data_IF_389333857717
#
_entry.id   IF_389333857717
#
_cell.length_a   1.000
_cell.length_b   1.000
_cell.length_c   1.000
_cell.angle_alpha   90.00
_cell.angle_beta   90.00
_cell.angle_gamma   90.00
#
_symmetry.space_group_name_H-M   'P 1'
#
loop_
_entity.id
_entity.type
_entity.pdbx_description
1 polymer ?
#
# COMPACT_ATOMS: atom_id res chain seq x y z
N UNK A 1 10.67 -61.33 54.35
CA UNK A 1 10.73 -61.39 53.20
C UNK A 1 9.40 -60.14 52.52
N UNK A 2 9.79 -58.75 52.20
CA UNK A 2 8.81 -57.87 51.72
C UNK A 2 9.66 -57.57 50.49
N UNK A 3 8.80 -57.66 49.51
CA UNK A 3 9.49 -56.98 48.15
C UNK A 3 8.94 -55.88 48.06
N UNK A 4 9.59 -54.81 48.01
CA UNK A 4 8.79 -53.45 47.17
C UNK A 4 9.27 -53.23 45.65
N UNK A 5 7.88 -53.65 45.56
CA UNK A 5 7.79 -53.00 43.78
C UNK A 5 7.88 -51.29 43.51
N UNK A 6 9.10 -50.98 43.15
CA UNK A 6 9.15 -49.16 42.84
C UNK A 6 8.45 -49.00 41.02
N UNK A 7 7.43 -48.55 41.22
CA UNK A 7 6.45 -48.83 39.78
C UNK A 7 6.93 -47.17 39.30
N UNK A 8 7.76 -46.87 38.33
CA UNK A 8 8.95 -46.25 37.95
C UNK A 8 7.39 -45.53 36.22
N UNK A 9 7.10 -44.46 36.97
CA UNK A 9 6.18 -43.35 35.89
C UNK A 9 6.84 -42.62 34.90
N UNK A 10 7.29 -43.36 33.68
CA UNK A 10 7.76 -42.68 32.86
C UNK A 10 6.56 -41.67 32.46
N UNK A 11 6.57 -39.87 33.22
CA UNK A 11 6.09 -38.84 32.33
C UNK A 11 6.03 -38.33 30.54
N UNK A 12 5.34 -38.93 30.20
CA UNK A 12 5.33 -38.56 28.40
C UNK A 12 5.02 -37.23 28.57
N UNK A 13 5.93 -36.58 28.19
CA UNK A 13 5.77 -34.72 28.22
C UNK A 13 5.38 -34.99 26.65
N UNK A 14 4.20 -34.90 26.69
CA UNK A 14 3.86 -34.87 25.05
C UNK A 14 4.17 -33.35 24.95
N UNK A 15 5.17 -32.77 24.00
CA UNK A 15 5.18 -31.32 23.53
C UNK A 15 4.15 -30.45 22.97
N UNK A 16 3.00 -29.81 23.37
CA UNK A 16 2.42 -29.43 22.77
C UNK A 16 3.28 -28.14 21.89
N UNK A 17 3.53 -28.30 20.12
CA UNK A 17 3.71 -27.24 19.95
C UNK A 17 2.89 -26.23 19.80
N UNK A 18 3.19 -25.25 20.90
CA UNK A 18 2.42 -23.96 20.66
C UNK A 18 2.52 -23.06 19.77
N UNK A 19 2.03 -23.83 18.38
CA UNK A 19 2.54 -22.92 17.12
C UNK A 19 1.65 -21.21 17.37
N UNK A 20 2.78 -20.68 17.06
CA UNK A 20 2.56 -19.13 17.41
C UNK A 20 1.92 -18.60 16.70
N UNK A 21 1.03 -17.66 17.50
CA UNK A 21 -0.17 -17.09 16.40
C UNK A 21 0.09 -16.28 15.43
N UNK A 22 -0.39 -16.48 14.57
CA UNK A 22 -0.47 -15.98 13.41
C UNK A 22 0.14 -14.48 13.12
N UNK A 23 1.17 -13.63 12.58
CA UNK A 23 1.45 -12.03 12.38
C UNK A 23 0.42 -12.19 11.55
N UNK A 24 -0.31 -11.31 12.15
CA UNK A 24 -1.62 -10.23 11.56
C UNK A 24 -1.11 -9.22 10.17
N UNK A 25 -1.24 -9.21 8.63
CA UNK A 25 -1.14 -8.09 8.00
C UNK A 25 -2.14 -7.43 7.68
N UNK A 26 -2.46 -6.30 7.64
CA UNK A 26 -3.60 -5.84 6.81
C UNK A 26 -3.11 -5.18 5.87
N UNK A 27 -3.96 -5.14 4.50
CA UNK A 27 -4.01 -4.08 3.27
C UNK A 27 -5.24 -3.36 3.81
N UNK A 28 -5.09 -1.70 3.06
CA UNK A 28 -6.40 -1.13 2.67
C UNK A 28 -6.63 -0.80 1.58
N UNK A 29 -6.68 -1.70 0.64
CA UNK A 29 -7.24 -0.86 -0.83
C UNK A 29 -7.16 -2.60 -1.48
N UNK A 30 -7.39 -2.97 -2.50
CA UNK A 30 -7.69 -3.65 -3.30
C UNK A 30 -7.02 -2.67 -4.92
N UNK A 31 -6.02 -3.20 -4.67
CA UNK A 31 -5.42 -2.00 -5.78
C UNK A 31 -3.43 -2.35 -6.36
N UNK A 32 -3.12 -1.92 -7.53
CA UNK A 32 -1.82 -2.75 -7.91
C UNK A 32 -1.21 -2.50 -7.01
N UNK A 33 -0.86 -1.17 -6.10
CA UNK A 33 -0.19 -0.56 -5.18
C UNK A 33 0.14 -1.86 -4.16
N UNK A 34 -0.42 -2.31 -3.71
CA UNK A 34 -0.80 -3.65 -2.63
C UNK A 34 0.00 -4.81 -3.00
N UNK A 35 -0.10 -5.04 -4.30
CA UNK A 35 0.34 -6.77 -5.10
C UNK A 35 1.61 -6.51 -4.24
N UNK A 36 2.65 -6.27 -4.22
CA UNK A 36 3.85 -7.11 -3.36
C UNK A 36 3.41 -7.69 -2.20
N UNK A 37 2.87 -6.78 -1.51
CA UNK A 37 1.89 -7.98 0.02
C UNK A 37 1.22 -9.28 -0.47
N UNK A 38 0.43 -9.64 -1.53
CA UNK A 38 -0.35 -10.84 -2.17
C UNK A 38 0.24 -11.68 -2.67
N UNK A 39 1.76 -11.04 -3.47
CA UNK A 39 3.00 -11.94 -4.16
C UNK A 39 3.42 -12.97 -2.85
N UNK A 40 3.81 -11.73 -1.71
CA UNK A 40 4.80 -12.57 -0.26
C UNK A 40 3.60 -13.46 -0.18
N UNK A 41 2.52 -13.41 0.35
CA UNK A 41 1.34 -14.13 0.88
C UNK A 41 1.41 -15.55 -0.09
N UNK A 42 1.32 -15.59 -1.20
CA UNK A 42 1.01 -16.27 -2.36
C UNK A 42 1.65 -17.06 -2.94
N UNK A 43 2.93 -16.77 -2.60
CA UNK A 43 3.77 -17.15 -3.14
C UNK A 43 4.95 -17.60 -1.84
N UNK A 44 4.57 -17.85 -0.33
CA UNK A 44 4.65 -18.47 1.05
C UNK A 44 6.31 -17.99 0.93
N UNK A 45 6.49 -16.41 0.43
CA UNK A 45 8.00 -15.78 0.65
C UNK A 45 7.66 -15.22 2.39
N UNK A 46 6.89 -15.05 2.99
CA UNK A 46 6.77 -15.06 4.60
C UNK A 46 6.76 -16.67 5.23
N UNK A 47 6.19 -17.09 4.87
CA UNK A 47 7.08 -18.64 5.73
C UNK A 47 8.16 -19.26 5.24
N UNK A 48 9.05 -18.90 4.30
CA UNK A 48 10.41 -19.06 4.29
C UNK A 48 11.21 -18.42 4.59
N UNK A 49 10.33 -17.44 5.38
CA UNK A 49 11.65 -16.42 6.61
C UNK A 49 10.65 -17.04 7.92
N UNK A 50 9.77 -17.42 8.22
CA UNK A 50 9.63 -18.31 9.26
C UNK A 50 8.57 -17.39 10.19
N UNK A 51 7.36 -16.68 8.94
CA UNK A 51 6.23 -16.22 9.44
C UNK A 51 5.17 -16.84 8.92
N UNK A 52 4.19 -17.14 9.96
CA UNK A 52 2.82 -17.26 9.55
C UNK A 52 2.26 -16.60 9.33
N UNK A 53 1.76 -15.27 8.02
CA UNK A 53 0.96 -14.58 8.31
C UNK A 53 -0.49 -14.76 7.81
N UNK A 54 -1.17 -14.46 8.16
CA UNK A 54 -2.42 -13.47 8.13
C UNK A 54 -2.68 -12.55 7.37
N UNK A 55 -3.57 -13.01 6.05
CA UNK A 55 -3.14 -11.59 5.56
C UNK A 55 -5.11 -10.71 5.60
N UNK A 56 -5.11 -9.52 5.86
CA UNK A 56 -6.59 -9.19 6.68
C UNK A 56 -7.00 -7.84 5.67
N UNK A 57 -7.83 -8.12 4.69
CA UNK A 57 -8.50 -6.68 4.25
C UNK A 57 -9.51 -5.86 5.31
N UNK A 58 -8.63 -4.61 5.50
CA UNK A 58 -9.74 -3.72 5.98
C UNK A 58 -9.45 -2.34 5.21
N UNK A 59 -10.49 -2.14 4.83
CA UNK A 59 -11.56 -0.81 4.18
C UNK A 59 -10.95 0.39 4.63
N UNK A 60 -10.49 1.21 4.03
CA UNK A 60 -9.65 2.26 5.16
C UNK A 60 -8.37 2.57 5.58
N UNK A 61 -7.84 3.74 5.33
CA UNK A 61 -6.23 3.27 5.84
C UNK A 61 -6.21 3.63 7.62
N UNK A 62 -7.75 4.66 8.01
CA UNK A 62 -7.98 5.02 9.24
C UNK A 62 -8.35 4.12 10.20
N UNK A 63 -9.22 3.18 9.90
CA UNK A 63 -9.46 1.83 9.89
C UNK A 63 -8.17 1.14 10.85
N UNK A 64 -7.59 0.52 9.72
CA UNK A 64 -5.92 -0.25 9.74
C UNK A 64 -4.90 0.15 10.82
N UNK A 65 -4.97 1.17 10.82
CA UNK A 65 -4.75 2.30 12.32
C UNK A 65 -4.82 1.98 13.43
N UNK A 66 -6.53 2.11 13.46
CA UNK A 66 -7.08 1.76 14.81
C UNK A 66 -6.50 0.30 15.11
N UNK A 67 -6.82 -0.55 14.26
CA UNK A 67 -6.66 -1.85 14.54
C UNK A 67 -5.24 -2.49 14.61
N UNK A 68 -4.45 -1.30 14.10
CA UNK A 68 -2.66 -1.59 14.89
C UNK A 68 -2.40 -1.25 16.20
N UNK A 69 -2.86 -0.02 15.82
CA UNK A 69 -2.93 0.61 17.93
C UNK A 69 -3.62 -0.34 18.40
N UNK A 70 -5.06 -0.83 18.30
CA UNK A 70 -5.93 -2.16 19.21
C UNK A 70 -4.56 -3.34 19.27
N UNK A 71 -3.78 -3.66 18.81
CA UNK A 71 -3.33 -4.65 19.13
C UNK A 71 -4.03 -6.22 18.53
N UNK A 72 -4.84 -5.73 17.37
CA UNK A 72 -5.56 -6.47 16.28
C UNK A 72 -4.67 -6.86 15.27
N UNK A 73 -3.50 -5.91 15.03
CA UNK A 73 -2.49 -6.46 13.72
C UNK A 73 -1.21 -6.10 14.46
N UNK A 74 -0.51 -6.49 13.74
CA UNK A 74 1.06 -6.34 14.43
C UNK A 74 1.84 -5.67 13.24
N UNK A 75 1.51 -6.00 11.40
CA UNK A 75 1.75 -5.16 10.62
C UNK A 75 0.86 -4.89 9.94
N UNK A 76 0.60 -3.63 9.24
CA UNK A 76 -0.31 -2.88 8.55
C UNK A 76 -0.02 -2.44 7.06
N UNK A 77 -0.65 -2.47 5.85
CA UNK A 77 -0.10 -1.35 4.80
C UNK A 77 -1.33 -0.60 4.44
N UNK A 78 -1.35 0.63 4.93
CA UNK A 78 -2.25 1.56 4.96
C UNK A 78 -1.96 2.71 4.09
N UNK A 79 -2.86 3.45 3.58
CA UNK A 79 -2.02 4.49 2.98
C UNK A 79 -1.37 5.80 3.98
N UNK A 80 -0.52 6.26 3.08
CA UNK A 80 0.11 7.29 3.84
C UNK A 80 0.18 8.32 4.67
N UNK A 81 -1.51 8.94 4.47
CA UNK A 81 -2.34 9.85 4.69
C UNK A 81 -2.49 9.30 6.14
N UNK A 82 -3.01 8.41 6.09
CA UNK A 82 -3.86 7.06 7.68
C UNK A 82 -2.50 7.24 8.77
N UNK A 83 -1.23 7.45 8.26
CA UNK A 83 0.29 7.08 9.10
C UNK A 83 0.02 8.48 10.08
N UNK A 84 0.46 9.68 9.07
CA UNK A 84 0.68 10.81 9.19
C UNK A 84 -0.51 11.50 10.31
N UNK A 85 -1.20 11.49 9.92
CA UNK A 85 -2.92 11.86 10.40
C UNK A 85 -3.21 10.98 11.99
N UNK A 86 -2.48 10.23 11.71
CA UNK A 86 -2.62 9.61 13.24
C UNK A 86 -1.47 9.63 14.03
N UNK A 87 0.02 9.71 14.20
CA UNK A 87 1.07 10.16 14.54
C UNK A 87 0.95 11.50 14.89
N UNK A 88 0.43 12.73 13.73
CA UNK A 88 0.30 14.28 13.94
C UNK A 88 -0.93 14.52 15.83
N UNK A 89 -1.76 13.39 15.40
CA UNK A 89 -2.93 13.66 16.62
C UNK A 89 -1.80 12.67 17.80
N UNK A 90 -0.69 12.34 17.80
CA UNK A 90 0.25 12.01 18.63
C UNK A 90 0.04 10.43 18.75
N UNK A 91 -0.36 9.84 18.08
CA UNK A 91 -0.46 7.72 17.72
C UNK A 91 1.14 7.20 17.59
N UNK A 92 1.31 6.37 18.54
CA UNK A 92 2.94 6.00 18.52
C UNK A 92 3.03 4.93 17.34
N UNK A 93 3.00 5.24 15.85
CA UNK A 93 3.01 4.63 14.94
C UNK A 93 4.23 4.95 13.66
N UNK A 94 4.27 3.95 13.31
CA UNK A 94 5.94 4.21 12.49
C UNK A 94 5.82 3.84 10.97
N UNK A 95 5.75 4.74 10.04
CA UNK A 95 6.29 3.95 8.40
C UNK A 95 7.45 3.14 8.08
N UNK A 96 7.76 2.13 7.84
CA UNK A 96 9.38 1.40 8.16
C UNK A 96 9.61 1.46 6.61
N UNK A 97 8.73 1.55 5.27
CA UNK A 97 8.74 1.20 4.12
C UNK A 97 7.75 1.65 3.07
N UNK A 98 7.78 2.37 2.06
CA UNK A 98 7.14 2.69 1.51
C UNK A 98 6.69 1.67 -0.33
N UNK A 99 5.36 1.44 -0.41
CA UNK A 99 5.24 0.61 -1.26
C UNK A 99 5.46 1.48 -2.69
N UNK A 100 4.52 2.44 -2.94
CA UNK A 100 5.23 3.61 -3.55
C UNK A 100 5.64 4.91 -3.07
N UNK A 101 6.45 5.77 -3.48
CA UNK A 101 6.41 7.24 -3.15
C UNK A 101 5.49 8.03 -3.89
N UNK A 102 5.50 7.94 -4.68
CA UNK A 102 4.24 8.29 -6.01
C UNK A 102 3.21 7.66 -6.41
N UNK A 103 2.05 8.34 -6.67
CA UNK A 103 0.38 8.18 -6.72
C UNK A 103 0.42 7.54 -8.22
N UNK A 104 0.73 6.20 -8.70
CA UNK A 104 0.00 5.90 -9.56
C UNK A 104 -1.13 5.22 -9.95
N UNK A 105 -1.58 6.49 -10.10
CA UNK A 105 -2.95 6.57 -10.58
C UNK A 105 -3.04 7.39 -11.82
N UNK A 106 -3.87 7.31 -12.91
CA UNK A 106 -4.20 7.47 -14.17
C UNK A 106 -5.45 8.76 -14.24
N UNK A 107 -5.19 9.58 -15.09
CA UNK A 107 -5.83 10.76 -15.26
C UNK A 107 -7.14 10.00 -16.63
N UNK A 108 -8.33 8.93 -16.26
CA UNK A 108 -8.87 8.49 -17.16
C UNK A 108 -10.24 9.83 -17.72
N UNK A 109 -9.95 10.02 -19.39
CA UNK A 109 -11.01 11.11 -20.06
C UNK A 109 -11.77 10.15 -20.94
N UNK A 110 -13.13 10.78 -20.87
CA UNK A 110 -14.19 10.72 -22.00
C UNK A 110 -12.87 10.10 -23.36
N UNK A 111 -13.01 9.49 -24.34
CA UNK A 111 -12.28 9.23 -25.58
C UNK A 111 -12.04 10.41 -26.93
N UNK A 112 -13.41 11.21 -26.83
CA UNK A 112 -12.99 12.63 -27.23
C UNK A 112 -12.05 13.40 -26.62
N UNK A 113 -11.75 13.78 -25.31
CA UNK A 113 -10.62 14.62 -24.91
C UNK A 113 -9.39 13.69 -25.11
N UNK A 114 -8.37 14.21 -25.46
CA UNK A 114 -7.41 14.19 -25.88
C UNK A 114 -6.53 15.31 -25.45
N UNK A 115 -6.48 16.11 -24.96
CA UNK A 115 -5.47 16.73 -24.18
C UNK A 115 -6.07 17.54 -23.23
N UNK A 116 -4.93 17.82 -22.04
CA UNK A 116 -5.21 18.76 -20.87
C UNK A 116 -6.37 19.50 -20.91
N UNK A 117 -6.04 20.83 -21.65
CA UNK A 117 -6.74 22.30 -21.82
C UNK A 117 -8.52 21.92 -22.46
N UNK A 118 -8.53 20.89 -22.46
CA UNK A 118 -9.93 20.44 -22.83
C UNK A 118 -10.97 20.21 -21.94
N UNK A 119 -10.26 20.00 -20.84
CA UNK A 119 -10.61 19.94 -19.28
C UNK A 119 -11.47 21.10 -18.95
N UNK A 120 -10.95 21.85 -19.30
CA UNK A 120 -11.48 23.25 -18.75
C UNK A 120 -12.99 23.77 -19.00
N UNK A 121 -13.39 24.18 -17.51
CA UNK A 121 -15.10 24.27 -17.22
C UNK A 121 -15.97 22.57 -17.07
N UNK A 122 -15.14 21.75 -17.10
CA UNK A 122 -15.60 20.13 -16.96
C UNK A 122 -15.90 19.49 -15.83
N UNK A 123 -16.42 18.37 -15.20
CA UNK A 123 -16.22 17.56 -14.40
C UNK A 123 -15.50 16.74 -14.34
N UNK A 124 -14.05 16.20 -13.42
CA UNK A 124 -13.59 15.19 -12.79
C UNK A 124 -14.33 14.74 -11.96
N UNK A 125 -14.85 13.28 -11.63
CA UNK A 125 -15.55 12.36 -10.85
C UNK A 125 -14.38 12.07 -9.37
N UNK A 126 -14.97 12.41 -8.53
CA UNK A 126 -13.92 11.48 -7.20
C UNK A 126 -15.25 10.90 -6.08
N UNK A 127 -14.38 10.42 -5.38
CA UNK A 127 -15.64 9.45 -4.57
C UNK A 127 -16.41 10.51 -2.93
N UNK A 128 -15.15 11.31 -3.19
CA UNK A 128 -15.72 11.73 -1.62
C UNK A 128 -14.73 13.52 -1.28
N UNK A 129 -14.60 14.53 -0.91
CA UNK A 129 -13.73 15.21 -0.22
C UNK A 129 -12.89 14.75 0.66
N UNK A 130 -11.75 14.82 0.84
CA UNK A 130 -10.30 14.69 1.37
C UNK A 130 -10.20 12.68 1.46
N UNK A 131 -10.48 12.60 0.44
CA UNK A 131 -10.57 10.91 -0.23
C UNK A 131 -9.06 11.15 -1.09
N UNK A 132 -8.05 9.91 -0.93
CA UNK A 132 -7.30 9.48 -2.05
C UNK A 132 -7.92 10.07 -3.41
N UNK A 133 -8.55 9.66 -4.06
CA UNK A 133 -9.17 10.36 -5.06
C UNK A 133 -9.27 12.16 -5.45
N UNK A 134 -9.47 12.20 -4.21
CA UNK A 134 -9.98 13.89 -4.37
C UNK A 134 -8.14 14.61 -4.53
N UNK A 135 -7.40 13.93 -3.07
CA UNK A 135 -6.05 14.52 -2.98
C UNK A 135 -5.43 14.20 -4.54
N UNK A 136 -5.15 13.25 -5.10
CA UNK A 136 -4.67 12.84 -6.51
C UNK A 136 -4.88 13.62 -7.14
N UNK A 137 -6.68 13.99 -7.86
CA UNK A 137 -7.11 15.10 -8.43
C UNK A 137 -6.33 16.27 -8.41
N UNK A 138 -6.56 17.12 -7.09
CA UNK A 138 -6.19 18.24 -6.90
C UNK A 138 -4.59 18.42 -7.15
N UNK A 139 -3.73 17.21 -6.72
CA UNK A 139 -2.34 17.37 -6.97
C UNK A 139 -2.23 17.59 -8.60
N UNK A 140 -2.96 16.15 -9.37
CA UNK A 140 -2.65 16.99 -10.90
C UNK A 140 -3.34 18.02 -11.42
N UNK A 141 -4.29 18.36 -10.97
CA UNK A 141 -5.09 19.67 -11.30
C UNK A 141 -3.74 20.94 -10.95
N UNK A 142 -3.51 21.05 -10.00
CA UNK A 142 -2.53 22.52 -9.17
C UNK A 142 -1.07 22.14 -10.08
N UNK A 143 -0.82 20.92 -10.46
CA UNK A 143 0.70 20.58 -11.23
C UNK A 143 0.15 21.33 -13.19
N UNK A 144 -0.73 21.08 -13.18
CA UNK A 144 -1.67 21.31 -14.62
C UNK A 144 -1.87 23.15 -14.58
N UNK A 145 -2.20 23.59 -13.70
CA UNK A 145 -2.42 25.16 -13.37
C UNK A 145 -4.06 24.85 -13.57
N UNK A 146 -4.47 23.93 -13.16
CA UNK A 146 -6.37 23.98 -13.59
C UNK A 146 -6.90 23.73 -12.41
N UNK A 147 -6.66 23.83 -10.84
CA UNK A 147 -7.36 23.57 -10.12
C UNK A 147 -8.35 24.56 -10.12
N UNK A 148 -8.45 25.90 -10.47
CA UNK A 148 -9.70 26.54 -10.43
C UNK A 148 -10.40 26.64 -11.76
N UNK A 149 -9.88 25.84 -13.30
CA UNK A 149 -10.79 25.96 -13.72
C UNK A 149 -11.55 24.26 -14.00
N UNK A 150 -11.19 23.56 -13.12
CA UNK A 150 -11.80 21.93 -13.60
C UNK A 150 -12.70 21.81 -12.11
N UNK A 151 -13.70 21.23 -12.21
CA UNK A 151 -14.82 20.77 -11.19
C UNK A 151 -14.51 19.70 -10.65
N UNK A 152 -14.06 19.35 -9.18
CA UNK A 152 -14.13 18.05 -8.86
C UNK A 152 -15.76 17.78 -8.34
N UNK A 153 -16.53 16.41 -8.76
CA UNK A 153 -17.53 16.55 -8.60
C UNK A 153 -17.95 15.24 -7.19
N UNK A 154 -17.87 14.94 -6.17
CA UNK A 154 -18.14 14.11 -4.76
C UNK A 154 -19.49 13.56 -5.52
N UNK A 155 -18.92 12.10 -5.66
CA UNK A 155 -20.18 10.93 -6.47
C UNK A 155 -20.71 9.77 -5.43
N UNK A 156 -20.01 9.29 -4.51
CA UNK A 156 -19.95 8.29 -3.73
C UNK A 156 -18.89 7.33 -3.94
N UNK A 157 -18.94 6.24 -3.69
CA UNK A 157 -17.87 5.32 -3.63
C UNK A 157 -17.19 5.20 -4.95
N UNK A 158 -16.03 4.51 -5.34
CA UNK A 158 -15.51 4.25 -6.35
C UNK A 158 -16.38 3.33 -7.53
N UNK A 159 -17.36 2.39 -6.93
CA UNK A 159 -18.14 1.99 -7.97
C UNK A 159 -19.17 2.69 -9.16
N UNK A 160 -19.77 4.19 -7.83
CA UNK A 160 -20.79 5.18 -8.42
C UNK A 160 -19.92 6.15 -8.96
N UNK A 161 -18.52 6.57 -9.18
CA UNK A 161 -17.80 7.01 -10.37
C UNK A 161 -17.98 6.45 -11.46
N UNK A 162 -17.18 5.25 -11.27
CA UNK A 162 -17.45 4.75 -12.56
C UNK A 162 -18.49 4.75 -12.68
N UNK A 163 -19.70 4.50 -12.75
CA UNK A 163 -21.16 4.41 -13.30
C UNK A 163 -21.03 5.63 -13.68
N UNK A 164 -20.95 7.18 -12.99
CA UNK A 164 -21.06 8.40 -13.76
C UNK A 164 -19.99 8.57 -14.97
N UNK A 165 -19.29 7.87 -15.07
CA UNK A 165 -17.98 8.23 -16.13
C UNK A 165 -18.65 7.53 -17.29
N UNK A 166 -19.43 5.86 -17.12
CA UNK A 166 -19.99 5.09 -17.62
C UNK A 166 -21.31 5.83 -18.81
N UNK A 167 -21.93 6.59 -17.76
CA UNK A 167 -22.69 7.63 -18.13
C UNK A 167 -22.66 8.89 -19.31
N UNK A 168 -21.44 8.80 -18.98
CA UNK A 168 -20.94 10.23 -19.67
C UNK A 168 -21.51 11.66 -19.16
N UNK A 169 -21.21 11.36 -17.59
CA UNK A 169 -21.68 12.66 -16.39
C UNK A 169 -20.72 13.08 -16.13
N UNK A 170 -19.66 12.67 -16.43
CA UNK A 170 -18.03 13.44 -15.97
C UNK A 170 -16.98 13.35 -17.34
N UNK A 171 -16.27 14.35 -16.99
CA UNK A 171 -15.13 14.18 -18.40
C UNK A 171 -14.27 13.59 -17.98
N UNK A 172 -14.10 13.12 -16.81
CA UNK A 172 -12.76 12.11 -16.22
C UNK A 172 -12.81 11.40 -14.80
N UNK A 173 -11.79 11.01 -14.54
CA UNK A 173 -12.09 10.70 -13.07
C UNK A 173 -10.36 10.02 -12.95
N UNK A 174 -9.39 10.25 -11.68
CA UNK A 174 -8.71 9.74 -11.16
C UNK A 174 -8.49 8.48 -10.82
N UNK A 175 -8.07 7.15 -11.21
CA UNK A 175 -7.91 5.99 -10.47
C UNK A 175 -6.81 5.19 -10.45
N UNK A 176 -6.51 4.18 -9.84
CA UNK A 176 -5.19 3.50 -10.28
C UNK A 176 -5.82 1.92 -10.83
N UNK A 177 -7.18 1.87 -11.00
CA UNK A 177 -8.03 1.19 -11.88
C UNK A 177 -7.88 1.11 -13.51
N UNK A 178 -8.05 0.65 -14.29
CA UNK A 178 -8.97 0.90 -15.69
C UNK A 178 -10.28 0.74 -15.92
N UNK A 179 -10.94 1.88 -16.36
CA UNK A 179 -12.26 2.18 -16.52
C UNK A 179 -12.73 0.68 -17.09
N UNK A 180 -13.35 0.22 -17.10
CA UNK A 180 -14.54 -0.55 -18.44
C UNK A 180 -14.99 -0.32 -19.18
N UNK A 181 -15.49 1.09 -19.25
CA UNK A 181 -15.93 2.04 -20.35
C UNK A 181 -14.84 2.04 -21.21
N UNK A 182 -15.18 2.18 -22.25
CA UNK A 182 -14.04 3.34 -23.49
C UNK A 182 -13.17 4.33 -22.50
N UNK A 183 -12.52 4.51 -22.42
CA UNK A 183 -11.58 5.62 -21.62
C UNK A 183 -10.03 5.99 -22.64
N UNK A 184 -10.07 7.33 -22.18
CA UNK A 184 -8.17 7.17 -22.39
C UNK A 184 -7.67 7.95 -21.10
N UNK A 185 -6.56 6.95 -21.25
CA UNK A 185 -5.45 7.27 -20.64
C UNK A 185 -4.92 8.91 -20.99
N UNK A 186 -5.24 10.16 -19.93
CA UNK A 186 -4.45 11.40 -20.49
C UNK A 186 -3.18 11.35 -19.91
N UNK A 187 -2.91 10.81 -18.83
CA UNK A 187 -1.71 10.69 -17.73
C UNK A 187 -1.46 10.45 -16.56
N UNK A 188 -0.36 9.60 -16.02
CA UNK A 188 -0.33 9.22 -14.99
C UNK A 188 0.39 10.38 -13.91
N UNK A 189 -0.17 10.12 -12.22
CA UNK A 189 0.09 11.19 -11.77
C UNK A 189 1.60 10.70 -11.20
N UNK A 190 1.79 10.06 -10.95
CA UNK A 190 2.93 9.44 -10.89
C UNK A 190 4.59 9.47 -11.56
N UNK A 191 4.16 10.47 -12.96
CA UNK A 191 5.07 10.88 -14.06
C UNK A 191 4.94 11.97 -13.29
N UNK A 192 4.62 13.16 -12.74
CA UNK A 192 4.37 14.42 -12.39
C UNK A 192 5.14 15.27 -11.18
N UNK A 193 6.37 14.09 -10.92
CA UNK A 193 7.18 14.31 -9.72
C UNK A 193 6.03 14.48 -8.44
N UNK A 194 5.55 13.87 -8.43
CA UNK A 194 4.35 14.76 -7.14
C UNK A 194 4.53 13.05 -5.38
N UNK A 195 5.05 13.68 -4.68
CA UNK A 195 5.63 13.15 -3.65
C UNK A 195 4.01 12.33 -2.37
N UNK A 196 3.78 11.41 -3.50
CA UNK A 196 2.62 10.83 -2.76
C UNK A 196 2.50 9.42 -2.34
N UNK A 197 3.19 9.00 -1.42
CA UNK A 197 2.88 7.65 -1.04
C UNK A 197 1.45 7.02 -0.94
N UNK A 198 1.24 6.10 -1.90
CA UNK A 198 -0.34 5.72 -1.80
C UNK A 198 -0.58 4.59 -0.70
N UNK A 199 0.63 3.74 -0.30
CA UNK A 199 0.42 2.15 0.73
C UNK A 199 2.14 2.33 0.67
N UNK A 200 2.14 2.17 2.35
CA UNK A 200 3.49 1.61 3.42
C UNK A 200 3.53 0.87 3.84
N UNK A 201 4.62 0.34 4.28
CA UNK A 201 4.42 -0.49 5.70
C UNK A 201 4.57 -0.24 7.01
N UNK A 202 3.20 -0.06 7.88
CA UNK A 202 3.19 0.49 9.04
C UNK A 202 3.31 -0.61 10.52
N UNK A 203 4.07 0.09 11.53
CA UNK A 203 3.90 -0.37 12.56
C UNK A 203 3.47 0.34 14.12
N UNK A 204 3.53 -0.41 15.05
CA UNK A 204 3.78 0.53 16.37
C UNK A 204 4.82 0.42 16.37
N UNK A 205 5.55 1.74 16.96
CA UNK A 205 6.41 2.21 17.79
C UNK A 205 6.90 0.86 18.63
N UNK A 206 5.94 0.47 19.31
CA UNK A 206 6.66 -0.62 20.87
C UNK A 206 6.31 -1.78 19.97
N UNK A 207 5.61 -2.41 18.75
CA UNK A 207 6.10 -3.56 18.39
C UNK A 207 7.46 -3.79 17.58
N UNK A 208 7.39 -2.14 17.00
CA UNK A 208 9.08 -2.60 15.96
C UNK A 208 9.97 -2.60 17.28
N UNK A 209 10.35 -2.13 18.64
CA UNK A 209 11.35 -2.19 19.33
C UNK A 209 11.22 -3.39 19.73
N UNK A 210 9.99 -4.05 20.49
CA UNK A 210 9.39 -5.49 20.88
C UNK A 210 10.34 -6.51 19.55
N UNK A 211 10.02 -5.94 18.36
CA UNK A 211 9.99 -7.34 17.87
C UNK A 211 10.55 -6.81 16.23
N UNK A 212 12.36 -6.57 16.40
CA UNK A 212 12.80 -5.75 15.63
C UNK A 212 13.16 -6.85 14.55
N UNK A 213 13.37 -8.20 14.56
CA UNK A 213 13.90 -9.58 14.00
C UNK A 213 12.39 -9.88 13.56
N UNK A 214 11.23 -10.13 13.80
CA UNK A 214 9.65 -9.99 13.14
C UNK A 214 9.66 -9.05 11.54
N UNK A 215 10.06 -8.03 12.34
CA UNK A 215 9.52 -6.78 11.26
C UNK A 215 10.86 -6.85 9.92
N UNK A 216 11.57 -7.10 10.48
CA UNK A 216 12.82 -7.56 9.47
C UNK A 216 13.00 -8.48 8.84
N UNK A 217 12.43 -10.15 8.72
CA UNK A 217 11.76 -11.01 8.32
C UNK A 217 11.27 -10.56 7.12
N UNK A 218 9.58 -9.86 7.82
CA UNK A 218 8.67 -9.48 7.35
C UNK A 218 8.79 -8.75 6.12
N UNK A 219 9.56 -7.80 5.70
CA UNK A 219 10.92 -6.66 5.22
C UNK A 219 11.17 -7.21 4.03
N UNK A 220 12.11 -8.36 4.27
CA UNK A 220 12.93 -9.10 3.70
C UNK A 220 12.51 -10.05 2.90
N UNK A 221 10.64 -10.85 3.47
CA UNK A 221 10.34 -10.95 2.59
C UNK A 221 9.28 -10.53 1.29
N UNK A 222 8.89 -9.41 1.79
CA UNK A 222 8.62 -8.45 1.04
C UNK A 222 9.24 -8.13 0.08
N UNK A 223 10.42 -7.57 0.31
CA UNK A 223 11.21 -6.90 -0.80
C UNK A 223 11.84 -8.40 -1.96
N UNK A 224 11.90 -9.66 -1.26
CA UNK A 224 12.21 -11.00 -2.69
C UNK A 224 10.82 -10.54 -3.20
N UNK A 225 9.72 -10.56 -3.04
CA UNK A 225 8.30 -10.96 -3.55
C UNK A 225 8.04 -9.48 -4.54
N UNK A 226 8.59 -8.66 -4.06
CA UNK A 226 8.90 -7.20 -5.08
C UNK A 226 9.68 -7.91 -6.28
N UNK A 227 10.80 -8.13 -6.25
CA UNK A 227 11.99 -8.61 -6.85
C UNK A 227 11.07 -10.31 -7.87
N UNK A 228 10.49 -10.92 -7.17
CA UNK A 228 10.00 -12.27 -8.28
C UNK A 228 8.66 -11.13 -8.96
N UNK A 229 7.97 -10.12 -8.28
CA UNK A 229 6.85 -9.53 -9.21
C UNK A 229 7.70 -8.98 -10.72
N UNK A 230 8.39 -8.98 -10.53
CA UNK A 230 9.68 -8.20 -12.33
C UNK A 230 10.41 -9.37 -12.54
N UNK A 231 10.67 -10.98 -12.28
CA UNK A 231 11.09 -11.41 -13.04
C UNK A 231 9.67 -12.68 -13.43
N UNK A 232 8.80 -12.99 -12.51
CA UNK A 232 8.07 -13.73 -13.09
C UNK A 232 6.84 -12.99 -13.33
N UNK A 233 6.10 -12.64 -14.23
CA UNK A 233 5.33 -11.84 -15.17
C UNK A 233 4.18 -12.99 -14.48
N UNK A 234 4.56 -14.40 -15.30
CA UNK A 234 3.64 -15.21 -15.24
C UNK A 234 2.24 -15.29 -13.68
N UNK A 235 3.43 -15.54 -12.71
CA UNK A 235 2.87 -15.88 -11.23
C UNK A 235 2.61 -14.18 -10.63
N UNK A 236 2.74 -13.47 -11.52
CA UNK A 236 2.41 -12.18 -10.90
C UNK A 236 0.72 -12.00 -11.31
N UNK A 237 0.40 -12.14 -12.96
CA UNK A 237 -0.58 -12.09 -13.19
C UNK A 237 -1.58 -12.75 -12.62
N UNK A 238 -0.92 -14.07 -12.20
CA UNK A 238 -2.07 -15.30 -11.56
C UNK A 238 -2.64 -14.57 -10.20
N UNK A 239 -1.35 -13.99 -9.47
CA UNK A 239 -1.95 -12.96 -8.55
C UNK A 239 -2.97 -11.88 -8.43
N UNK A 240 -2.46 -10.97 -9.31
CA UNK A 240 -3.18 -9.51 -9.63
C UNK A 240 -4.86 -10.44 -9.91
N UNK A 241 -4.89 -11.35 -10.84
CA UNK A 241 -6.29 -11.83 -11.56
C UNK A 241 -6.97 -12.66 -10.04
N UNK A 242 -6.42 -13.41 -9.10
CA UNK A 242 -6.64 -14.01 -8.16
C UNK A 242 -7.57 -12.47 -7.03
N UNK A 243 -6.81 -11.65 -6.56
CA UNK A 243 -7.19 -10.35 -6.08
C UNK A 243 -8.26 -9.11 -6.50
N UNK A 244 -8.37 -9.26 -8.09
CA UNK A 244 -8.90 -8.06 -8.57
C UNK A 244 -10.15 -9.48 -8.84
N UNK A 245 -9.96 -10.52 -9.23
CA UNK A 245 -11.45 -11.26 -9.14
C UNK A 245 -11.90 -11.12 -10.67
N UNK A 246 -10.36 -10.66 -11.81
CA UNK A 246 -10.67 -10.63 -13.00
C UNK A 246 -9.76 -11.14 -13.95
N UNK A 247 -10.35 -11.82 -14.61
CA UNK A 247 -9.53 -12.67 -15.88
C UNK A 247 -9.59 -11.84 -17.39
N UNK A 248 -9.81 -10.41 -17.72
CA UNK A 248 -9.37 -9.72 -18.93
C UNK A 248 -8.23 -9.34 -19.01
N UNK A 249 -7.63 -9.82 -20.45
CA UNK A 249 -5.61 -10.21 -20.24
C UNK A 249 -5.21 -8.51 -20.22
N UNK A 250 -6.00 -7.40 -20.83
CA UNK A 250 -5.90 -6.52 -21.15
C UNK A 250 -5.91 -5.84 -19.91
N UNK A 251 -6.37 -5.84 -18.86
CA UNK A 251 -6.67 -5.61 -17.96
C UNK A 251 -5.35 -5.88 -16.80
N UNK A 252 -5.08 -6.93 -16.92
CA UNK A 252 -4.26 -7.75 -15.51
C UNK A 252 -2.71 -7.54 -16.58
N UNK A 253 -2.36 -6.97 -17.48
CA UNK A 253 -1.83 -6.48 -17.99
C UNK A 253 -1.52 -5.17 -17.82
N UNK A 254 -2.20 -4.15 -17.51
CA UNK A 254 -2.14 -2.43 -17.21
C UNK A 254 -1.76 -2.75 -15.93
N UNK A 255 -2.06 -3.24 -15.06
CA UNK A 255 -2.04 -3.64 -13.22
C UNK A 255 -1.16 -4.28 -13.49
N UNK A 256 0.31 -5.29 -13.79
CA UNK A 256 1.64 -5.61 -13.82
C UNK A 256 2.12 -4.47 -14.24
N UNK A 257 1.91 -3.99 -15.71
CA UNK A 257 2.44 -2.71 -15.89
C UNK A 257 3.06 -1.62 -14.72
N UNK A 258 1.59 -1.40 -14.45
CA UNK A 258 1.92 -0.19 -12.88
C UNK A 258 2.56 -0.81 -11.37
N UNK A 259 2.52 -2.02 -11.68
CA UNK A 259 2.99 -3.14 -10.73
C UNK A 259 4.80 -2.59 -10.56
N UNK A 260 5.13 -3.03 -12.00
CA UNK A 260 6.63 -3.32 -12.36
C UNK A 260 7.02 -1.81 -12.95
N UNK A 261 6.40 -0.85 -13.07
CA UNK A 261 6.85 0.10 -13.15
C UNK A 261 6.76 1.61 -11.54
N UNK A 262 5.76 1.54 -10.80
CA UNK A 262 6.02 2.12 -10.11
C UNK A 262 6.30 1.46 -8.76
N UNK A 263 5.90 0.22 -7.96
CA UNK A 263 6.69 -0.40 -6.98
C UNK A 263 8.18 0.09 -6.55
N UNK A 264 8.03 0.25 -5.24
CA UNK A 264 9.63 0.96 -5.09
C UNK A 264 10.28 -0.41 -4.80
N UNK A 265 11.85 -0.99 -5.55
CA UNK A 265 12.77 -1.93 -5.16
C UNK A 265 13.44 -1.51 -4.61
N UNK A 266 13.62 0.00 -3.71
CA UNK A 266 14.29 0.19 -2.34
C UNK A 266 12.86 0.88 -1.72
N UNK A 267 12.28 0.09 -0.87
CA UNK A 267 11.13 0.64 -0.37
C UNK A 267 11.32 1.90 0.83
N UNK A 268 11.98 2.90 0.55
CA UNK A 268 12.45 3.81 1.25
C UNK A 268 11.65 4.80 1.07
N UNK A 269 11.18 5.46 1.90
CA UNK A 269 9.82 6.51 2.50
C UNK A 269 10.87 7.42 2.15
N UNK A 270 10.06 8.17 1.41
CA UNK A 270 10.40 9.53 0.72
C UNK A 270 9.80 11.01 2.08
N UNK A 271 10.51 11.32 2.75
CA UNK A 271 10.05 12.27 3.48
C UNK A 271 8.88 13.34 2.98
N UNK A 272 9.11 13.53 1.50
CA UNK A 272 8.45 14.65 1.49
C UNK A 272 6.72 14.55 1.50
N UNK A 273 6.72 13.06 1.45
CA UNK A 273 5.20 13.00 1.55
C UNK A 273 4.69 13.57 2.91
N UNK A 274 5.33 13.34 4.26
CA UNK A 274 4.58 14.33 5.72
C UNK A 274 4.26 15.48 4.85
N UNK A 275 5.08 16.40 4.31
CA UNK A 275 4.41 17.92 3.97
C UNK A 275 3.03 17.52 3.27
N UNK A 276 3.59 16.63 2.22
CA UNK A 276 2.31 16.91 1.18
C UNK A 276 1.08 16.52 1.88
N UNK A 277 0.81 15.61 2.50
CA UNK A 277 -0.40 14.90 3.69
C UNK A 277 -0.58 16.06 4.33
N UNK A 278 0.03 16.71 4.75
CA UNK A 278 -0.06 17.95 5.65
C UNK A 278 -0.47 19.20 4.97
N UNK A 279 -0.18 19.41 3.86
CA UNK A 279 -0.57 20.46 3.30
C UNK A 279 -2.54 20.56 2.82
N UNK A 280 -2.48 19.10 2.66
CA UNK A 280 -4.14 18.68 2.12
C UNK A 280 -5.09 18.41 3.83
N UNK A 281 -4.40 17.63 4.57
CA UNK A 281 -4.95 17.55 5.51
C UNK A 281 -4.70 18.06 7.02
N UNK A 282 -4.51 19.80 6.81
CA UNK A 282 -3.46 20.28 7.99
C UNK A 282 -4.35 20.32 9.62
N UNK A 283 -3.13 19.65 10.64
CA UNK A 283 -2.94 19.10 11.75
C UNK A 283 -2.61 20.76 12.43
N UNK A 284 -3.64 21.52 12.90
CA UNK A 284 -3.33 22.63 13.81
C UNK A 284 -2.08 22.07 15.06
N UNK A 285 -1.26 23.24 14.70
CA UNK A 285 0.24 23.09 15.77
C UNK A 285 0.69 22.15 15.12
N UNK A 286 0.98 21.50 13.98
CA UNK A 286 1.89 20.39 13.51
C UNK A 286 2.22 20.78 12.30
N UNK A 287 3.98 20.62 12.07
CA UNK A 287 4.54 21.02 10.79
C UNK A 287 4.97 19.55 10.15
N UNK A 288 5.45 19.43 9.26
CA UNK A 288 6.10 18.47 8.42
C UNK A 288 7.64 17.79 9.20
N UNK A 289 8.27 19.29 9.13
CA UNK A 289 9.60 19.06 9.67
C UNK A 289 10.10 18.56 11.08
N UNK A 290 8.59 18.43 11.88
CA UNK A 290 9.24 18.29 13.47
C UNK A 290 8.22 16.62 13.35
N UNK A 291 7.28 16.97 12.35
CA UNK A 291 6.83 15.21 12.59
C UNK A 291 7.23 14.03 11.65
N UNK A 292 7.91 14.39 10.48
CA UNK A 292 8.74 13.39 9.71
C UNK A 292 9.76 12.49 10.38
N UNK A 293 10.47 12.57 11.48
CA UNK A 293 11.17 11.75 12.38
C UNK A 293 10.57 10.87 13.02
N UNK A 294 9.38 11.30 13.51
CA UNK A 294 8.51 10.63 14.56
C UNK A 294 7.81 9.69 13.70
N UNK A 295 7.48 9.90 12.35
CA UNK A 295 6.64 8.73 11.10
C UNK A 295 7.46 8.20 10.31
N UNK A 296 8.05 8.20 9.96
CA UNK A 296 9.22 7.79 8.77
C UNK A 296 10.94 7.00 10.07
N UNK A 297 10.78 5.78 9.82
CA UNK A 297 11.78 5.06 10.27
C UNK A 297 12.53 3.54 8.81
N UNK A 298 13.30 5.07 8.08
CA UNK A 298 14.34 3.84 7.03
C UNK A 298 15.41 3.00 7.56
N UNK A 299 15.57 3.49 8.59
CA UNK A 299 16.83 2.29 8.86
C UNK A 299 17.11 1.32 9.02
N UNK A 300 15.88 0.24 8.42
CA UNK A 300 15.72 -0.98 8.56
C UNK A 300 16.27 -1.01 6.66
N UNK A 301 15.67 -0.48 5.88
CA UNK A 301 15.66 -0.81 4.64
C UNK A 301 16.99 0.12 4.51
N UNK A 302 17.53 1.18 4.63
CA UNK A 302 18.98 1.72 4.27
C UNK A 302 20.16 0.49 4.72
N UNK A 303 19.46 0.08 5.80
CA UNK A 303 20.65 -1.20 6.25
C UNK A 303 20.96 -2.37 5.74
N UNK A 304 19.57 -3.20 4.52
CA UNK A 304 19.03 -3.65 4.43
C UNK A 304 19.59 -3.58 2.65
N UNK A 305 19.57 -2.30 2.41
CA UNK A 305 20.22 -1.82 0.97
C UNK A 305 22.24 -1.73 1.08
N UNK A 306 22.49 -1.41 2.07
CA UNK A 306 23.74 -1.54 2.49
C UNK A 306 24.82 -2.76 2.44
N UNK A 307 23.50 -3.53 2.84
CA UNK A 307 23.96 -4.96 3.29
C UNK A 307 23.92 -6.07 1.84
N UNK A 308 23.68 -4.88 1.08
CA UNK A 308 24.03 -5.42 -0.38
C UNK A 308 22.82 -6.76 -0.83
N UNK A 309 21.81 -6.71 -0.16
CA UNK A 309 20.25 -7.58 0.06
C UNK A 309 19.51 -7.61 -1.10
N UNK A 310 18.57 -6.16 -0.90
CA UNK A 310 18.46 -5.54 -2.07
C UNK A 310 18.57 -5.58 -3.71
N UNK A 311 20.48 -5.78 -3.75
CA UNK A 311 20.98 -5.59 -4.95
C UNK A 311 21.03 -7.44 -5.57
N UNK A 312 21.52 -8.12 -4.18
CA UNK A 312 21.69 -9.61 -4.35
C UNK A 312 20.32 -10.24 -5.07
N UNK A 313 19.24 -9.92 -3.88
CA UNK A 313 17.48 -10.26 -4.43
C UNK A 313 17.31 -10.30 -5.82
N UNK A 314 17.32 -8.75 -6.65
CA UNK A 314 16.97 -8.29 -7.68
C UNK A 314 18.12 -8.97 -8.89
N UNK A 315 19.09 -9.01 -8.52
CA UNK A 315 19.85 -10.09 -9.27
C UNK A 315 19.88 -11.67 -9.73
N UNK A 316 18.80 -12.52 -8.45
CA UNK A 316 18.04 -13.77 -8.83
C UNK A 316 17.53 -13.68 -10.54
N UNK A 317 17.80 -14.62 -10.88
CA UNK A 317 16.68 -14.49 -12.35
C UNK A 317 16.30 -15.92 -12.54
#
# INVERSE_FOLDING_TARGET
>A
MKSSLILTMLLLISGFDVSAAPLRLSYSVVGPTVASVWMAHETGMFKNYGLDVQLVYIASSGTNIQALLGGSLELSAPGMSGVVLAAARGAPVLTIGAMTNKPPMTLYVQPEITRTDQLKGQSLGITRYNSTAHTVTTLILRKLGMEKTVTQRPVGGAPEVQAAFEQKQLAGMVTAVKPRAPARALLNAADLDIPFAMNVMAVTQDFWRKNPDTVERAMRAYIEAVALMHHDKETTLKVLQKYFKRSDPGFLEEMYNIVNRYIEKIPRVDPRNVATTLEFEPVKGVDAETLTPKVIDNSLVDRLAKEGFIDKVFARR
#
